data_IF_992367708414
#
_entry.id   IF_992367708414
#
_cell.length_a   1.000
_cell.length_b   1.000
_cell.length_c   1.000
_cell.angle_alpha   90.00
_cell.angle_beta   90.00
_cell.angle_gamma   90.00
#
_symmetry.space_group_name_H-M   'P 1'
#
loop_
_entity.id
_entity.type
_entity.pdbx_description
1 polymer ?
#
# COMPACT_ATOMS: atom_id res chain seq x y z
N UNK A 1 32.55 8.33 3.55
CA UNK A 1 32.24 6.47 3.18
C UNK A 1 30.47 6.65 3.40
N UNK A 2 29.10 6.64 3.26
CA UNK A 2 27.81 6.96 3.74
C UNK A 2 27.50 5.46 3.68
N UNK A 3 27.05 4.77 4.83
CA UNK A 3 26.68 3.29 4.67
C UNK A 3 25.43 3.48 5.33
N UNK A 4 24.25 4.17 4.83
CA UNK A 4 22.85 3.97 5.26
C UNK A 4 22.50 2.98 4.60
N UNK A 5 22.45 1.33 5.11
CA UNK A 5 21.14 0.86 4.59
C UNK A 5 20.81 0.27 6.88
N UNK A 6 20.46 1.13 7.42
CA UNK A 6 19.62 0.33 8.50
C UNK A 6 18.46 0.19 8.10
N UNK A 7 18.99 -1.27 7.42
CA UNK A 7 17.47 -2.27 7.78
C UNK A 7 16.87 -2.70 8.85
N UNK A 8 15.58 -2.33 9.39
CA UNK A 8 14.83 -2.77 10.76
C UNK A 8 14.28 -3.89 10.12
N UNK A 9 14.66 -4.73 10.81
CA UNK A 9 14.12 -6.06 11.20
C UNK A 9 12.64 -6.54 11.77
N UNK A 10 11.66 -7.18 12.07
CA UNK A 10 10.93 -7.54 12.85
C UNK A 10 11.26 -8.47 13.66
N UNK A 11 11.16 -8.20 15.32
CA UNK A 11 12.02 -9.31 16.03
C UNK A 11 10.55 -10.51 16.44
N UNK A 12 9.62 -10.17 15.96
CA UNK A 12 7.96 -11.31 16.16
C UNK A 12 8.10 -12.09 14.76
N UNK A 13 7.91 -11.39 13.52
CA UNK A 13 7.25 -12.01 12.23
C UNK A 13 9.02 -12.51 11.26
N UNK A 14 9.88 -11.73 11.81
CA UNK A 14 11.15 -11.49 10.70
C UNK A 14 11.09 -11.36 9.91
N UNK A 15 10.32 -10.47 9.21
CA UNK A 15 10.23 -9.41 7.72
C UNK A 15 11.10 -8.71 8.14
N UNK A 16 11.47 -7.48 7.16
CA UNK A 16 11.86 -6.32 6.85
C UNK A 16 10.96 -5.06 7.05
N UNK A 17 11.10 -4.46 8.11
CA UNK A 17 10.23 -3.42 7.95
C UNK A 17 10.51 -2.36 7.37
N UNK A 18 9.61 -2.15 6.06
CA UNK A 18 9.69 -0.99 5.09
C UNK A 18 8.81 0.06 5.38
N UNK A 19 8.44 0.48 6.82
CA UNK A 19 7.40 1.69 7.35
C UNK A 19 8.01 1.78 8.84
N UNK A 20 7.04 2.55 9.50
CA UNK A 20 7.39 3.11 10.88
C UNK A 20 7.37 1.77 12.29
N UNK A 21 8.05 1.20 12.86
CA UNK A 21 8.23 0.25 13.75
C UNK A 21 7.77 0.73 14.57
N UNK A 22 6.74 -0.60 15.54
CA UNK A 22 6.50 -0.31 17.21
C UNK A 22 7.42 -0.81 17.58
N UNK A 23 8.07 0.57 18.44
CA UNK A 23 9.56 -0.28 19.32
C UNK A 23 9.09 -0.27 20.50
N UNK A 24 9.36 -1.24 21.17
CA UNK A 24 9.19 -1.25 22.59
C UNK A 24 10.71 -2.23 23.22
N UNK A 25 10.68 -1.80 24.58
CA UNK A 25 12.41 -2.61 25.19
C UNK A 25 12.98 -2.64 24.44
N UNK A 26 13.64 -1.52 23.30
CA UNK A 26 14.84 -1.22 22.26
C UNK A 26 14.39 -2.80 21.84
N UNK A 27 13.33 -3.48 21.25
CA UNK A 27 13.15 -4.30 20.14
C UNK A 27 12.45 -3.62 19.07
N UNK A 28 12.25 -4.00 17.71
CA UNK A 28 11.59 -3.43 16.80
C UNK A 28 10.33 -4.53 16.42
N UNK A 29 9.14 -3.97 16.33
CA UNK A 29 7.54 -4.77 15.38
C UNK A 29 7.27 -4.27 14.39
N UNK A 30 7.09 -4.91 13.41
CA UNK A 30 6.24 -4.47 12.67
C UNK A 30 4.89 -4.16 12.49
N UNK A 31 4.35 -4.24 13.75
CA UNK A 31 3.36 -4.03 14.18
C UNK A 31 2.78 -4.35 15.46
N UNK A 32 2.08 -4.28 15.78
CA UNK A 32 1.05 -4.47 17.69
C UNK A 32 1.01 -5.65 17.32
N UNK A 33 0.33 -6.25 16.65
CA UNK A 33 0.39 -8.04 16.41
C UNK A 33 1.32 -8.81 17.69
N UNK A 34 2.38 -8.65 16.64
CA UNK A 34 4.08 -9.03 16.55
C UNK A 34 4.53 -8.46 17.84
N UNK A 35 4.21 -7.46 18.72
CA UNK A 35 4.61 -6.83 20.21
C UNK A 35 3.87 -7.88 21.27
N UNK A 36 2.36 -8.04 20.77
CA UNK A 36 1.91 -9.03 21.78
C UNK A 36 1.98 -10.73 21.44
N UNK A 37 3.03 -11.19 20.60
CA UNK A 37 3.05 -12.68 20.13
C UNK A 37 2.02 -13.28 19.31
N UNK A 38 0.49 -12.02 18.97
CA UNK A 38 -0.52 -12.89 18.21
C UNK A 38 0.34 -12.86 16.47
N UNK A 39 -0.30 -14.02 15.96
CA UNK A 39 -0.43 -13.95 14.69
C UNK A 39 -0.27 -13.16 13.52
N UNK A 40 0.67 -12.64 13.12
CA UNK A 40 1.23 -11.84 11.89
C UNK A 40 0.55 -11.75 10.92
N UNK A 41 -0.10 -10.69 10.28
CA UNK A 41 -0.88 -10.50 9.07
C UNK A 41 0.05 -9.39 7.89
N UNK A 42 1.13 -9.09 8.40
CA UNK A 42 1.53 -7.72 7.63
C UNK A 42 2.43 -7.76 6.30
N UNK A 43 2.09 -9.63 5.81
CA UNK A 43 3.10 -9.62 4.56
C UNK A 43 2.00 -9.95 3.49
N UNK A 44 0.93 -10.48 3.76
CA UNK A 44 -0.48 -10.62 2.92
C UNK A 44 -0.81 -9.55 2.45
N UNK A 45 -0.49 -7.82 2.71
CA UNK A 45 -0.88 -6.72 2.37
C UNK A 45 -0.17 -5.73 0.93
N UNK A 46 1.14 -6.53 0.84
CA UNK A 46 1.98 -5.97 0.28
C UNK A 46 1.79 -6.36 -1.85
N UNK A 47 0.86 -7.23 -1.59
CA UNK A 47 0.67 -7.98 -2.97
C UNK A 47 -0.43 -7.18 -3.83
N UNK A 48 -1.55 -6.38 -3.14
CA UNK A 48 -2.58 -5.54 -3.58
C UNK A 48 -2.35 -4.55 -4.12
N UNK A 49 -1.27 -4.08 -5.20
CA UNK A 49 -1.64 -3.10 -5.71
C UNK A 49 -2.96 -2.76 -6.33
N UNK A 50 -3.87 -2.10 -6.38
CA UNK A 50 -5.16 -1.66 -6.69
C UNK A 50 -4.63 -0.98 -8.00
N UNK A 51 -4.44 -1.95 -8.91
CA UNK A 51 -4.54 -1.21 -10.15
C UNK A 51 -5.70 -0.41 -10.71
N UNK A 52 -4.98 1.18 -10.52
CA UNK A 52 -6.12 1.98 -10.82
C UNK A 52 -7.11 1.71 -11.31
N UNK A 53 -8.31 1.34 -10.65
CA UNK A 53 -9.48 1.00 -11.47
C UNK A 53 -10.32 3.00 -11.54
N UNK A 54 -9.72 3.75 -12.09
CA UNK A 54 -9.91 5.03 -12.52
C UNK A 54 -11.70 5.15 -12.11
N UNK A 55 -11.90 6.23 -10.92
CA UNK A 55 -12.94 6.75 -11.14
C UNK A 55 -12.90 7.96 -12.42
N UNK A 56 -14.26 7.45 -12.70
CA UNK A 56 -14.74 8.11 -14.14
C UNK A 56 -15.72 8.61 -13.33
N UNK A 57 -16.05 9.55 -12.09
CA UNK A 57 -17.32 10.08 -12.47
C UNK A 57 -17.88 11.10 -13.49
N UNK A 58 -18.75 10.28 -14.16
CA UNK A 58 -20.07 11.35 -14.89
C UNK A 58 -19.39 11.84 -16.17
N UNK A 59 -19.73 11.39 -16.94
CA UNK A 59 -20.11 12.09 -18.52
C UNK A 59 -21.52 11.71 -19.21
N UNK A 60 -22.57 12.40 -19.08
CA UNK A 60 -23.82 11.74 -19.37
C UNK A 60 -23.58 11.66 -21.33
N UNK A 61 -23.66 10.04 -21.60
CA UNK A 61 -23.84 10.41 -23.42
C UNK A 61 -25.33 11.11 -23.68
N UNK A 62 -24.75 12.19 -23.80
CA UNK A 62 -25.89 13.04 -24.70
C UNK A 62 -25.02 14.02 -26.05
N UNK A 63 -24.56 13.86 -27.12
CA UNK A 63 -24.39 14.61 -28.52
C UNK A 63 -24.86 13.47 -29.24
N UNK A 64 -26.32 14.04 -30.04
CA UNK A 64 -26.13 13.62 -31.48
C UNK A 64 -25.62 14.90 -32.13
N UNK A 65 -24.50 14.35 -32.89
CA UNK A 65 -24.26 15.66 -33.88
C UNK A 65 -24.99 15.80 -34.98
N UNK A 66 -25.60 17.16 -35.21
CA UNK A 66 -26.25 17.67 -36.20
C UNK A 66 -25.57 17.34 -37.31
N UNK A 67 -25.58 16.43 -38.00
CA UNK A 67 -25.06 15.79 -39.44
C UNK A 67 -25.32 16.86 -40.45
N UNK A 68 -24.75 17.87 -40.41
CA UNK A 68 -25.04 19.13 -41.59
C UNK A 68 -24.48 18.10 -43.08
N UNK A 69 -25.65 17.42 -43.70
CA UNK A 69 -25.40 16.65 -44.78
C UNK A 69 -25.64 17.78 -46.10
N UNK A 70 -24.97 18.49 -46.38
CA UNK A 70 -24.59 19.30 -48.14
C UNK A 70 -25.80 18.54 -49.13
N UNK A 71 -26.67 19.52 -49.73
CA UNK A 71 -27.75 19.24 -50.75
C UNK A 71 -28.34 20.28 -50.84
#
# INVERSE_FOLDING_TARGET
MVRYHDTLWCDGCGIEIRWKPVVRDQRSYCCNRCLNGEVCDCVEVLEDYPTTSSKQPGMPANLPINLIADG
#
